data_IF_478673747815
#
_entry.id   IF_478673747815
#
_cell.length_a   1.000
_cell.length_b   1.000
_cell.length_c   1.000
_cell.angle_alpha   90.00
_cell.angle_beta   90.00
_cell.angle_gamma   90.00
#
_symmetry.space_group_name_H-M   'P 1'
#
loop_
_entity.id
_entity.type
_entity.pdbx_description
1 polymer ?
#
# COMPACT_ATOMS: atom_id res chain seq x y z
N UNK A 1 -34.12 50.08 14.25
CA UNK A 1 -34.33 48.47 14.02
C UNK A 1 -33.91 48.05 12.60
N UNK A 2 -32.91 47.11 12.62
CA UNK A 2 -32.11 47.03 11.66
C UNK A 2 -33.11 45.76 10.99
N UNK A 3 -33.50 45.68 9.61
CA UNK A 3 -34.02 44.41 9.37
C UNK A 3 -32.66 43.50 8.97
N UNK A 4 -32.88 42.33 9.73
CA UNK A 4 -31.66 41.62 9.18
C UNK A 4 -32.85 40.54 8.41
N UNK A 5 -31.88 40.30 6.62
CA UNK A 5 -32.69 40.16 6.03
C UNK A 5 -32.61 38.58 6.09
N UNK A 6 -33.76 37.66 5.73
CA UNK A 6 -33.63 36.67 6.14
C UNK A 6 -32.88 35.86 4.82
N UNK A 7 -32.22 35.01 5.20
CA UNK A 7 -31.53 33.81 4.12
C UNK A 7 -32.50 33.34 3.43
N UNK A 8 -32.51 33.90 2.18
CA UNK A 8 -33.12 32.91 1.41
C UNK A 8 -32.94 31.76 1.18
N UNK A 9 -34.18 30.53 1.50
CA UNK A 9 -33.52 28.72 0.92
C UNK A 9 -32.82 28.51 -0.13
N UNK A 10 -31.83 27.71 0.52
CA UNK A 10 -30.79 26.95 -0.96
C UNK A 10 -32.21 26.16 -1.49
N UNK A 11 -32.29 26.80 -2.74
CA UNK A 11 -33.64 25.81 -3.55
C UNK A 11 -33.18 24.82 -4.43
N UNK A 12 -31.59 24.31 -4.57
CA UNK A 12 -31.08 23.30 -5.59
C UNK A 12 -30.09 22.87 -4.79
N UNK A 13 -30.39 21.70 -4.35
CA UNK A 13 -29.69 20.88 -3.88
C UNK A 13 -28.93 20.20 -5.08
N UNK A 14 -27.43 19.68 -4.42
CA UNK A 14 -26.44 19.35 -5.08
C UNK A 14 -26.03 17.84 -4.27
N UNK A 15 -25.10 16.87 -5.15
CA UNK A 15 -25.14 16.06 -4.35
C UNK A 15 -23.04 15.57 -4.78
N UNK A 16 -22.60 15.36 -3.73
CA UNK A 16 -21.44 14.95 -3.88
C UNK A 16 -20.89 13.86 -2.45
N UNK A 17 -19.97 13.13 -2.59
CA UNK A 17 -19.94 11.85 -1.64
C UNK A 17 -20.89 11.03 -1.36
N UNK A 18 -21.99 11.07 -2.57
CA UNK A 18 -23.24 10.34 -2.22
C UNK A 18 -24.28 10.54 -1.02
N UNK A 19 -23.58 12.05 -0.94
CA UNK A 19 -24.39 13.28 -0.28
C UNK A 19 -25.18 14.28 -0.76
N UNK A 20 -26.56 14.66 0.05
CA UNK A 20 -27.11 15.87 -0.51
C UNK A 20 -25.98 16.89 0.13
N UNK A 21 -26.31 18.18 -0.12
CA UNK A 21 -25.34 19.45 0.55
C UNK A 21 -26.31 20.42 0.30
N UNK A 22 -26.74 20.79 1.56
CA UNK A 22 -27.08 22.35 1.35
C UNK A 22 -26.09 24.19 1.76
N UNK A 23 -25.10 23.51 2.07
CA UNK A 23 -23.95 24.17 2.69
C UNK A 23 -22.94 23.88 2.40
N UNK A 24 -21.72 25.31 1.92
CA UNK A 24 -20.51 24.54 1.49
C UNK A 24 -19.39 24.09 2.55
N UNK A 25 -20.01 24.24 3.84
CA UNK A 25 -19.09 23.18 4.98
C UNK A 25 -19.43 21.65 5.63
N UNK A 26 -20.94 21.67 4.51
CA UNK A 26 -21.01 19.80 4.09
C UNK A 26 -20.51 19.61 3.06
N UNK A 27 -20.71 20.26 1.62
CA UNK A 27 -19.86 19.82 0.71
C UNK A 27 -18.38 19.31 0.67
N UNK A 28 -17.70 20.36 1.42
CA UNK A 28 -15.97 20.12 2.30
C UNK A 28 -16.02 19.16 3.01
N UNK A 29 -16.76 18.79 3.78
CA UNK A 29 -16.62 17.51 4.99
C UNK A 29 -16.69 16.37 4.22
N UNK A 30 -17.54 16.44 2.78
CA UNK A 30 -17.69 14.89 2.03
C UNK A 30 -17.34 15.29 1.10
N UNK A 31 -16.15 16.06 0.62
CA UNK A 31 -15.48 16.44 -0.90
C UNK A 31 -15.61 15.17 -1.76
N UNK A 32 -15.81 15.21 -3.00
CA UNK A 32 -15.68 14.20 -3.90
C UNK A 32 -15.29 15.03 -5.29
N UNK A 33 -13.67 15.13 -5.75
CA UNK A 33 -13.39 15.60 -6.88
C UNK A 33 -14.10 15.83 -8.35
N UNK A 34 -14.46 14.14 -8.50
CA UNK A 34 -15.00 13.59 -9.36
C UNK A 34 -16.73 14.31 -9.87
N UNK A 35 -17.72 14.16 -8.42
CA UNK A 35 -18.54 14.53 -8.48
C UNK A 35 -18.94 16.09 -8.49
N UNK A 36 -17.54 16.77 -7.80
CA UNK A 36 -17.65 18.37 -8.29
C UNK A 36 -17.11 18.79 -9.59
N UNK A 37 -16.63 17.54 -10.06
CA UNK A 37 -16.32 18.11 -11.96
C UNK A 37 -17.02 18.14 -12.85
N UNK A 38 -18.07 17.15 -12.24
CA UNK A 38 -19.48 16.92 -13.01
C UNK A 38 -19.90 18.03 -12.91
N UNK A 39 -20.07 18.19 -11.37
CA UNK A 39 -21.59 19.43 -11.43
C UNK A 39 -20.75 20.75 -11.91
N UNK A 40 -19.66 20.67 -12.30
CA UNK A 40 -19.15 22.08 -13.21
C UNK A 40 -19.42 21.61 -14.48
N UNK A 41 -19.36 20.98 -15.02
CA UNK A 41 -19.41 20.42 -16.16
C UNK A 41 -21.02 20.83 -16.61
N UNK A 42 -21.52 20.23 -15.90
CA UNK A 42 -23.38 20.75 -15.86
C UNK A 42 -23.61 22.37 -15.70
N UNK A 43 -22.60 22.77 -15.16
CA UNK A 43 -23.01 24.27 -14.71
C UNK A 43 -23.71 24.62 -13.49
N UNK A 44 -24.22 23.50 -12.83
CA UNK A 44 -24.69 23.22 -11.81
C UNK A 44 -24.28 23.92 -10.13
N UNK A 45 -23.07 23.56 -9.93
CA UNK A 45 -22.16 24.00 -8.90
C UNK A 45 -22.00 25.42 -8.54
N UNK A 46 -21.89 26.16 -9.63
CA UNK A 46 -21.51 27.98 -9.57
C UNK A 46 -22.84 28.33 -9.26
N UNK A 47 -24.03 27.66 -10.27
CA UNK A 47 -25.35 28.50 -8.95
C UNK A 47 -25.59 27.88 -8.20
N UNK A 48 -25.69 26.68 -7.47
CA UNK A 48 -25.46 26.47 -6.16
C UNK A 48 -24.48 26.97 -5.28
N UNK A 49 -23.74 27.23 -5.52
CA UNK A 49 -22.57 28.25 -4.74
C UNK A 49 -23.38 29.58 -4.66
N UNK A 50 -23.91 30.61 -5.59
CA UNK A 50 -24.36 31.78 -5.59
C UNK A 50 -25.29 31.62 -4.77
N UNK A 51 -26.28 30.46 -4.44
CA UNK A 51 -27.09 30.46 -3.49
C UNK A 51 -26.70 30.32 -2.09
N UNK A 52 -25.66 29.71 -2.13
CA UNK A 52 -25.24 29.62 -0.62
C UNK A 52 -24.64 31.12 0.11
N UNK A 53 -24.25 32.14 -1.46
CA UNK A 53 -23.79 33.14 -0.54
C UNK A 53 -22.44 33.91 -1.13
N UNK A 54 -21.55 32.04 -2.07
CA UNK A 54 -20.49 32.35 -1.80
C UNK A 54 -19.81 32.67 -3.64
N UNK A 55 -20.73 34.05 -3.64
CA UNK A 55 -20.42 34.92 -5.23
C UNK A 55 -18.62 34.37 -5.80
N UNK A 56 -17.88 34.76 -5.05
CA UNK A 56 -16.23 35.10 -5.40
C UNK A 56 -16.24 33.41 -5.50
N UNK A 57 -16.22 32.28 -5.25
CA UNK A 57 -15.86 30.70 -5.46
C UNK A 57 -16.44 30.77 -6.52
N UNK A 58 -18.28 31.11 -6.57
CA UNK A 58 -18.54 30.61 -8.25
C UNK A 58 -18.24 31.18 -9.18
N UNK A 59 -17.46 32.24 -9.03
CA UNK A 59 -17.00 32.98 -10.13
C UNK A 59 -15.50 32.62 -10.71
N UNK A 60 -14.71 31.45 -9.64
CA UNK A 60 -13.97 30.98 -10.05
C UNK A 60 -13.95 29.84 -10.88
N UNK A 61 -15.24 28.89 -10.37
CA UNK A 61 -15.93 27.87 -10.91
C UNK A 61 -16.42 28.01 -12.32
N UNK A 62 -17.04 29.27 -12.65
CA UNK A 62 -17.43 29.11 -13.66
C UNK A 62 -16.39 29.33 -14.88
N UNK A 63 -15.10 29.67 -14.62
CA UNK A 63 -14.19 29.99 -15.36
C UNK A 63 -13.49 28.57 -15.36
N UNK A 64 -13.86 28.08 -14.71
CA UNK A 64 -13.14 26.54 -14.58
C UNK A 64 -13.24 25.25 -15.63
N UNK A 65 -12.51 24.94 -16.40
CA UNK A 65 -12.46 24.06 -16.86
C UNK A 65 -12.38 22.31 -16.77
N UNK A 66 -12.55 21.40 -16.95
CA UNK A 66 -12.35 20.03 -16.78
C UNK A 66 -10.83 20.04 -17.01
N UNK A 67 -9.88 20.28 -17.26
CA UNK A 67 -8.60 20.43 -17.31
C UNK A 67 -8.03 21.37 -15.92
N UNK A 68 -9.02 22.13 -15.01
CA UNK A 68 -8.55 22.76 -14.12
C UNK A 68 -8.44 21.96 -12.42
N UNK A 69 -8.85 20.83 -12.21
CA UNK A 69 -8.90 19.96 -11.16
C UNK A 69 -8.28 20.20 -9.88
N UNK A 70 -6.67 20.37 -10.00
CA UNK A 70 -5.96 20.43 -9.09
C UNK A 70 -6.31 22.50 -8.89
N UNK A 71 -6.63 23.28 -9.67
CA UNK A 71 -7.36 24.68 -9.45
C UNK A 71 -8.37 24.64 -8.59
N UNK A 72 -9.37 23.97 -9.15
CA UNK A 72 -10.62 23.89 -8.55
C UNK A 72 -10.76 23.21 -6.94
N UNK A 73 -9.84 22.31 -7.05
CA UNK A 73 -9.71 21.43 -5.56
C UNK A 73 -9.16 23.05 -4.71
N UNK A 74 -7.74 23.49 -5.26
CA UNK A 74 -7.41 24.48 -4.30
C UNK A 74 -8.11 26.00 -3.92
N UNK A 75 -9.45 25.98 -5.01
CA UNK A 75 -9.96 26.93 -4.79
C UNK A 75 -11.29 26.72 -3.38
N UNK A 76 -11.27 25.24 -3.00
CA UNK A 76 -12.10 24.93 -2.23
C UNK A 76 -11.13 24.57 -0.91
N UNK A 77 -10.19 24.23 -1.10
CA UNK A 77 -9.05 24.34 0.21
C UNK A 77 -7.74 24.93 -0.29
N UNK A 78 -8.02 26.06 -0.14
CA UNK A 78 -6.30 26.86 0.33
C UNK A 78 -5.08 26.66 0.50
N UNK A 79 -5.42 26.64 1.26
CA UNK A 79 -3.78 25.69 2.14
C UNK A 79 -3.34 24.51 1.16
N UNK A 80 -4.13 24.15 0.06
CA UNK A 80 -3.68 23.21 -0.53
C UNK A 80 -2.41 24.10 -1.81
N UNK A 81 -2.84 25.38 -2.24
CA UNK A 81 -1.92 26.37 -2.93
C UNK A 81 -0.54 26.14 -2.54
N UNK A 82 0.14 25.76 -1.55
CA UNK A 82 1.42 25.30 -1.26
C UNK A 82 2.30 24.18 -2.34
N UNK A 83 1.23 23.69 -2.73
CA UNK A 83 1.70 22.33 -3.62
C UNK A 83 1.26 23.13 -5.13
N UNK A 84 2.90 22.82 -5.95
CA UNK A 84 3.09 23.34 -7.02
C UNK A 84 3.13 22.43 -7.92
N UNK A 85 3.14 21.25 -7.71
CA UNK A 85 3.16 20.19 -8.36
C UNK A 85 1.77 18.75 -8.26
N UNK A 86 1.45 18.63 -9.25
CA UNK A 86 0.15 17.57 -9.14
C UNK A 86 0.35 15.94 -8.57
N UNK A 87 2.09 15.73 -8.69
CA UNK A 87 2.26 14.59 -8.08
C UNK A 87 2.40 14.79 -6.16
N UNK A 88 3.13 16.06 -6.13
CA UNK A 88 3.00 16.44 -4.91
C UNK A 88 1.74 16.37 -3.99
N UNK A 89 0.70 17.41 -4.52
CA UNK A 89 -0.20 16.80 -3.97
C UNK A 89 -1.19 15.94 -4.06
N UNK A 90 -1.19 14.81 -4.46
CA UNK A 90 -1.74 13.27 -4.75
C UNK A 90 -0.80 12.51 -3.68
N UNK A 91 0.24 12.75 -3.77
CA UNK A 91 0.71 12.29 -2.50
C UNK A 91 0.66 12.92 -0.90
N UNK A 92 0.41 13.61 -0.80
CA UNK A 92 -0.02 14.61 0.10
C UNK A 92 -1.45 14.17 0.73
N UNK A 93 -2.79 14.15 -0.50
CA UNK A 93 -3.87 13.76 -0.24
C UNK A 93 -4.16 12.10 0.05
N UNK A 94 -3.36 11.76 -0.31
CA UNK A 94 -3.35 9.78 -0.32
C UNK A 94 -3.31 9.66 1.34
N UNK A 95 -2.04 10.41 1.85
CA UNK A 95 -1.22 10.46 2.77
C UNK A 95 -2.15 10.64 4.38
N UNK A 96 -2.93 11.88 3.73
CA UNK A 96 -3.74 12.20 4.18
C UNK A 96 -5.58 11.62 4.48
N UNK A 97 -5.38 10.47 4.18
CA UNK A 97 -6.64 9.70 4.03
C UNK A 97 -7.38 9.93 2.98
N UNK A 98 -7.28 10.78 1.93
CA UNK A 98 -8.43 11.56 0.92
C UNK A 98 -7.96 11.04 -0.38
N UNK A 99 -7.77 9.28 -0.02
CA UNK A 99 -7.60 8.56 -0.88
C UNK A 99 -8.24 7.97 -3.19
N UNK A 100 -9.67 8.62 -2.16
CA UNK A 100 -10.81 8.89 -3.61
C UNK A 100 -10.18 9.73 -4.80
N UNK A 101 -9.78 11.45 -3.73
CA UNK A 101 -9.59 12.20 -4.57
C UNK A 101 -8.32 11.94 -5.05
N UNK A 102 -7.26 11.51 -4.64
CA UNK A 102 -5.74 11.17 -4.71
C UNK A 102 -6.06 10.40 -6.01
N UNK A 103 -6.36 9.24 -6.06
CA UNK A 103 -6.61 8.18 -6.96
C UNK A 103 -7.08 9.23 -8.40
N UNK A 104 -8.32 10.06 -8.42
CA UNK A 104 -8.65 10.36 -9.35
C UNK A 104 -8.29 11.48 -10.20
N UNK A 105 -7.56 12.05 -9.08
CA UNK A 105 -6.73 13.21 -9.66
C UNK A 105 -5.43 12.60 -10.30
N UNK A 106 -5.16 11.40 -10.43
CA UNK A 106 -3.74 10.73 -10.69
C UNK A 106 -4.16 10.57 -12.35
N UNK A 107 -5.16 9.17 -11.95
CA UNK A 107 -5.84 8.82 -13.17
C UNK A 107 -6.10 9.40 -14.14
N UNK A 108 -6.81 11.04 -13.88
CA UNK A 108 -7.10 11.85 -14.95
C UNK A 108 -6.11 12.66 -15.84
N UNK A 109 -5.05 13.07 -14.62
CA UNK A 109 -4.22 14.15 -15.45
C UNK A 109 -2.27 13.76 -15.44
N UNK A 110 -1.91 12.70 -14.72
CA UNK A 110 -0.75 11.73 -14.33
C UNK A 110 -0.68 10.52 -14.98
N UNK A 111 -1.88 9.98 -15.27
CA UNK A 111 -1.81 8.91 -15.86
C UNK A 111 -0.48 8.44 -16.74
N UNK A 112 0.06 9.14 -17.32
CA UNK A 112 0.30 9.41 -18.62
C UNK A 112 2.01 9.63 -18.66
N UNK A 113 1.98 10.40 -17.43
CA UNK A 113 3.36 10.59 -16.78
C UNK A 113 4.52 9.88 -16.73
N UNK A 114 5.18 9.42 -17.22
CA UNK A 114 6.42 8.39 -16.50
C UNK A 114 6.55 8.86 -15.16
N UNK A 115 7.04 10.16 -14.47
CA UNK A 115 7.61 10.42 -14.21
C UNK A 115 6.75 10.50 -12.70
N UNK A 116 5.24 10.90 -12.84
CA UNK A 116 4.00 10.37 -11.85
C UNK A 116 4.21 8.88 -11.49
N UNK A 117 4.06 8.43 -12.49
CA UNK A 117 4.01 6.78 -12.55
C UNK A 117 4.91 6.32 -11.16
N UNK A 118 6.42 6.68 -11.84
CA UNK A 118 7.45 6.29 -11.07
C UNK A 118 7.65 6.61 -9.39
N UNK A 119 6.97 7.79 -9.24
CA UNK A 119 6.66 8.35 -8.10
C UNK A 119 5.84 7.94 -7.12
N UNK A 120 4.44 7.74 -7.58
CA UNK A 120 3.30 7.04 -6.85
C UNK A 120 3.66 5.78 -6.48
N UNK A 121 4.52 4.77 -7.62
CA UNK A 121 4.89 3.70 -7.07
C UNK A 121 6.09 3.39 -6.12
N UNK A 122 6.82 4.34 -6.00
CA UNK A 122 8.15 4.47 -4.72
C UNK A 122 6.89 4.98 -3.63
N UNK A 123 5.77 5.67 -3.66
CA UNK A 123 5.35 6.22 -2.40
C UNK A 123 3.89 5.08 -2.24
N UNK A 124 3.96 3.79 -2.85
CA UNK A 124 2.45 2.89 -2.73
C UNK A 124 1.53 3.46 -2.51
N UNK A 125 1.17 4.66 -3.06
CA UNK A 125 0.28 4.87 -3.73
C UNK A 125 -1.29 4.32 -4.03
N UNK A 126 -2.16 3.71 -3.10
CA UNK A 126 -2.92 2.86 -3.46
C UNK A 126 -3.83 3.32 -4.29
N UNK A 127 -4.70 2.10 -4.96
CA UNK A 127 -5.97 2.44 -5.95
C UNK A 127 -5.84 2.72 -7.02
N UNK A 128 -4.35 2.46 -7.66
CA UNK A 128 -3.67 2.84 -9.00
C UNK A 128 -3.79 1.23 -9.61
N UNK A 129 -3.96 1.10 -10.57
CA UNK A 129 -3.69 -0.58 -11.10
C UNK A 129 -2.45 0.12 -12.19
N UNK A 130 -0.79 -0.15 -11.47
CA UNK A 130 0.30 -0.18 -11.67
C UNK A 130 0.70 -0.81 -13.10
N UNK A 131 0.17 -2.37 -12.84
CA UNK A 131 0.67 -3.24 -13.76
C UNK A 131 0.77 -2.58 -15.46
N UNK A 132 -0.49 -2.22 -16.28
CA UNK A 132 -0.77 -1.62 -17.50
C UNK A 132 0.26 -0.04 -18.00
N UNK A 133 0.37 0.33 -16.45
CA UNK A 133 1.19 1.53 -16.58
C UNK A 133 2.55 1.15 -16.96
N UNK A 134 3.00 0.12 -16.20
CA UNK A 134 4.76 -0.37 -16.00
C UNK A 134 4.63 -0.50 -17.95
N UNK A 135 3.52 -1.28 -17.97
CA UNK A 135 3.73 -2.18 -19.28
C UNK A 135 3.58 -1.62 -20.59
N UNK A 136 3.00 -0.41 -20.13
CA UNK A 136 2.66 0.15 -21.40
C UNK A 136 3.81 1.35 -21.98
N UNK A 137 4.33 1.47 -20.19
CA UNK A 137 5.83 2.66 -20.66
C UNK A 137 7.30 2.40 -20.40
N UNK A 138 7.49 1.47 -20.03
CA UNK A 138 8.73 0.42 -19.15
C UNK A 138 9.52 1.03 -20.90
N UNK A 139 9.62 0.52 -21.97
CA UNK A 139 10.39 1.12 -22.82
C UNK A 139 10.53 2.20 -22.66
N UNK A 140 9.90 3.23 -22.37
CA UNK A 140 10.27 4.89 -22.45
C UNK A 140 11.51 5.34 -21.28
N UNK A 141 12.02 4.44 -20.32
CA UNK A 141 12.26 5.10 -19.29
C UNK A 141 13.03 4.57 -18.79
N UNK A 142 14.11 3.96 -18.27
CA UNK A 142 14.90 3.29 -17.53
C UNK A 142 15.14 3.15 -16.50
N UNK A 143 15.11 3.74 -15.53
CA UNK A 143 14.32 3.89 -13.93
C UNK A 143 13.12 3.09 -14.23
N UNK A 144 11.91 3.38 -15.17
CA UNK A 144 11.02 2.94 -14.94
C UNK A 144 10.93 1.38 -15.31
N UNK A 145 11.66 0.86 -16.43
CA UNK A 145 12.13 -0.25 -16.60
C UNK A 145 12.58 -0.92 -15.63
N UNK A 146 13.46 -0.57 -14.62
CA UNK A 146 14.36 -1.33 -13.59
C UNK A 146 13.21 -1.32 -12.33
N UNK A 147 12.09 -0.34 -12.42
CA UNK A 147 11.20 -0.59 -11.40
C UNK A 147 10.10 -1.60 -11.77
N UNK A 148 9.88 -1.60 -13.31
CA UNK A 148 8.93 -2.75 -13.56
C UNK A 148 9.61 -4.23 -13.68
N UNK A 149 10.85 -4.37 -14.00
CA UNK A 149 11.92 -5.77 -13.53
C UNK A 149 11.74 -6.48 -11.73
N UNK A 150 11.89 -4.74 -11.19
CA UNK A 150 11.79 -5.28 -9.73
C UNK A 150 10.68 -5.97 -9.40
N UNK A 151 9.62 -5.48 -9.66
CA UNK A 151 7.90 -5.39 -9.43
C UNK A 151 7.47 -7.29 -9.76
N UNK A 152 8.10 -6.98 -10.87
CA UNK A 152 7.69 -8.65 -11.33
C UNK A 152 8.61 -9.33 -10.96
N UNK A 153 9.73 -9.21 -10.19
CA UNK A 153 11.19 -10.16 -10.00
C UNK A 153 10.40 -10.35 -8.47
N UNK A 154 9.72 -9.71 -8.05
CA UNK A 154 8.69 -9.23 -6.70
C UNK A 154 7.59 -10.40 -6.40
N UNK A 155 7.04 -10.67 -7.85
CA UNK A 155 5.78 -10.96 -7.84
C UNK A 155 4.83 -9.76 -7.01
N UNK A 156 5.02 -8.77 -7.33
CA UNK A 156 3.79 -8.10 -7.24
C UNK A 156 3.03 -7.93 -8.48
N UNK A 157 3.26 -7.97 -9.66
CA UNK A 157 2.76 -8.04 -10.86
C UNK A 157 3.02 -9.73 -11.30
N UNK A 158 1.48 -10.23 -11.97
CA UNK A 158 1.80 -11.64 -12.42
C UNK A 158 2.16 -11.51 -13.84
N UNK A 159 3.53 -11.67 -14.04
CA UNK A 159 4.56 -12.27 -15.27
C UNK A 159 4.64 -13.10 -14.98
N UNK A 160 3.86 -14.08 -16.08
CA UNK A 160 4.76 -15.50 -15.79
C UNK A 160 5.99 -16.40 -16.77
N UNK A 161 6.17 -15.32 -17.35
CA UNK A 161 7.64 -16.14 -18.14
C UNK A 161 8.95 -15.01 -17.54
N UNK A 162 9.60 -15.57 -16.88
CA UNK A 162 10.97 -15.31 -16.54
C UNK A 162 11.58 -14.60 -17.32
N UNK A 163 11.61 -14.89 -18.25
CA UNK A 163 12.47 -14.34 -19.71
C UNK A 163 12.13 -13.38 -20.10
N UNK A 164 10.83 -12.69 -19.60
CA UNK A 164 10.74 -11.07 -19.27
C UNK A 164 11.11 -10.53 -18.68
N UNK A 165 11.32 -10.92 -17.50
CA UNK A 165 12.16 -9.86 -16.36
C UNK A 165 13.47 -9.81 -16.91
N UNK A 166 14.38 -10.83 -17.28
CA UNK A 166 15.61 -10.67 -17.79
C UNK A 166 15.46 -9.25 -19.35
N UNK A 167 14.89 -9.46 -20.26
CA UNK A 167 14.46 -8.60 -21.11
C UNK A 167 14.45 -6.92 -20.59
N UNK A 168 13.29 -7.06 -19.80
CA UNK A 168 13.24 -5.64 -19.59
C UNK A 168 14.48 -5.05 -18.46
N UNK A 169 15.41 -6.05 -17.41
CA UNK A 169 16.83 -5.85 -17.23
C UNK A 169 17.27 -5.13 -18.44
N UNK A 170 17.42 -5.59 -19.24
CA UNK A 170 18.71 -5.56 -20.71
C UNK A 170 17.49 -4.20 -21.50
N UNK A 171 16.96 -4.09 -21.50
CA UNK A 171 16.04 -2.88 -22.03
C UNK A 171 16.76 -1.58 -21.12
N UNK A 172 16.45 -1.83 -19.77
CA UNK A 172 16.72 -1.01 -18.55
C UNK A 172 17.78 -0.22 -18.93
N UNK A 173 18.87 -0.97 -18.85
CA UNK A 173 20.65 -1.03 -19.13
C UNK A 173 20.16 0.40 -20.43
N UNK A 174 20.02 -0.44 -21.30
CA UNK A 174 19.90 0.30 -22.63
C UNK A 174 19.60 1.60 -22.81
N UNK A 175 18.23 1.91 -21.72
CA UNK A 175 17.73 3.44 -21.51
C UNK A 175 18.69 3.98 -20.67
N UNK A 176 20.05 3.37 -20.07
CA UNK A 176 20.63 4.34 -18.68
C UNK A 176 20.32 4.36 -17.67
N UNK A 177 19.68 3.03 -17.49
CA UNK A 177 19.74 2.85 -15.69
C UNK A 177 20.73 2.17 -14.87
N UNK A 178 21.35 2.80 -14.02
CA UNK A 178 22.72 2.52 -13.26
C UNK A 178 22.22 1.62 -12.27
N UNK A 179 21.38 1.47 -11.85
CA UNK A 179 20.46 0.74 -10.72
C UNK A 179 20.45 -0.98 -11.25
N UNK A 180 19.95 -1.08 -12.82
CA UNK A 180 20.01 -2.13 -13.30
C UNK A 180 21.49 -2.78 -13.91
N UNK A 181 22.31 -1.53 -14.28
CA UNK A 181 23.73 -1.97 -14.73
C UNK A 181 24.21 -2.93 -13.67
N UNK A 182 24.48 -2.23 -12.24
CA UNK A 182 24.82 -2.49 -11.01
C UNK A 182 23.94 -3.58 -10.63
N UNK A 183 23.40 -3.59 -10.74
CA UNK A 183 22.23 -5.17 -10.22
C UNK A 183 22.65 -6.81 -11.17
N UNK A 184 23.05 -6.08 -12.40
CA UNK A 184 23.46 -7.42 -13.69
C UNK A 184 24.80 -7.32 -13.14
N UNK A 185 25.99 -6.48 -12.97
CA UNK A 185 27.06 -6.69 -12.50
C UNK A 185 27.32 -7.14 -11.16
N UNK A 186 26.04 -7.64 -10.34
CA UNK A 186 26.56 -8.62 -9.50
C UNK A 186 25.37 -9.77 -9.09
N UNK A 187 26.09 -10.77 -8.82
CA UNK A 187 25.04 -12.04 -8.76
C UNK A 187 23.48 -11.63 -8.02
N UNK A 188 23.29 -10.69 -7.54
CA UNK A 188 21.76 -10.60 -6.83
C UNK A 188 21.20 -10.32 -7.73
N UNK A 189 21.26 -9.74 -9.33
CA UNK A 189 20.14 -9.88 -10.47
C UNK A 189 19.08 -11.11 -10.60
N UNK A 190 20.19 -12.30 -10.27
CA UNK A 190 19.69 -13.87 -10.41
C UNK A 190 18.09 -13.48 -9.72
N UNK A 191 18.46 -12.96 -8.33
CA UNK A 191 17.33 -12.63 -7.43
C UNK A 191 15.91 -12.74 -8.06
N UNK A 192 15.96 -11.60 -8.90
CA UNK A 192 14.95 -11.08 -9.67
C UNK A 192 14.18 -11.62 -10.77
N UNK A 193 15.15 -12.31 -11.59
CA UNK A 193 15.43 -13.09 -12.74
C UNK A 193 14.21 -14.33 -12.63
N UNK A 194 14.70 -15.01 -11.50
CA UNK A 194 14.19 -16.76 -10.89
C UNK A 194 13.21 -16.19 -9.43
N UNK A 195 12.04 -16.18 -9.31
CA UNK A 195 11.39 -15.88 -8.08
C UNK A 195 11.62 -17.06 -7.34
N UNK A 196 11.37 -18.06 -7.62
CA UNK A 196 12.16 -19.38 -6.88
C UNK A 196 14.15 -19.40 -6.40
N UNK A 197 14.57 -18.67 -7.15
CA UNK A 197 15.70 -18.43 -6.53
C UNK A 197 16.64 -17.61 -5.41
N UNK A 198 14.92 -16.73 -5.13
CA UNK A 198 16.00 -15.78 -3.62
C UNK A 198 16.56 -16.39 -3.10
N UNK A 199 16.63 -17.93 -2.68
CA UNK A 199 17.26 -18.39 -1.46
C UNK A 199 18.39 -19.28 -2.60
N UNK A 200 19.27 -18.84 -3.73
CA UNK A 200 19.82 -19.57 -4.75
C UNK A 200 21.27 -20.09 -4.03
N UNK A 201 21.82 -19.34 -3.01
CA UNK A 201 23.16 -19.49 -2.17
C UNK A 201 23.15 -19.84 -0.80
N UNK A 202 21.53 -20.54 -0.75
CA UNK A 202 21.13 -21.39 0.76
C UNK A 202 20.88 -22.79 0.17
N UNK A 203 21.60 -23.39 0.87
CA UNK A 203 21.18 -24.57 1.14
C UNK A 203 19.51 -25.31 1.98
N UNK A 204 18.89 -25.38 0.77
CA UNK A 204 17.57 -25.20 1.11
C UNK A 204 17.31 -26.43 2.01
N UNK A 205 17.46 -27.48 1.92
CA UNK A 205 17.46 -28.78 2.31
C UNK A 205 17.90 -28.34 3.84
N UNK A 206 18.96 -28.21 4.46
CA UNK A 206 19.70 -27.87 5.29
C UNK A 206 18.69 -27.20 6.00
N UNK A 207 18.59 -25.81 5.53
CA UNK A 207 17.83 -24.72 6.26
C UNK A 207 16.24 -25.53 6.46
N UNK A 208 15.43 -25.76 5.53
CA UNK A 208 14.72 -26.35 6.04
C UNK A 208 14.47 -26.78 7.25
N UNK A 209 15.47 -28.22 7.73
CA UNK A 209 15.55 -28.64 8.80
C UNK A 209 15.93 -28.11 10.14
N UNK A 210 16.36 -27.06 9.69
CA UNK A 210 17.53 -26.11 11.07
C UNK A 210 16.07 -25.09 11.53
N UNK A 211 15.11 -24.18 10.46
CA UNK A 211 14.26 -23.82 10.81
C UNK A 211 13.45 -23.99 11.49
N UNK A 212 12.93 -25.58 11.21
CA UNK A 212 12.09 -26.09 11.94
C UNK A 212 12.19 -26.80 13.20
N UNK A 213 13.56 -27.11 13.38
CA UNK A 213 14.25 -27.19 14.89
C UNK A 213 14.22 -25.82 15.80
N UNK A 214 14.41 -25.05 15.23
CA UNK A 214 14.32 -23.62 15.94
C UNK A 214 13.23 -22.99 16.23
N UNK A 215 12.07 -23.31 15.48
CA UNK A 215 10.54 -23.35 15.57
C UNK A 215 9.93 -24.08 16.77
N UNK A 216 10.51 -25.53 16.78
CA UNK A 216 9.83 -26.23 17.86
C UNK A 216 11.16 -26.05 18.76
N UNK A 217 11.93 -25.16 19.46
CA UNK A 217 12.48 -25.26 20.32
C UNK A 217 13.73 -25.51 20.51
N UNK A 218 14.88 -25.57 19.38
CA UNK A 218 16.06 -26.33 19.29
C UNK A 218 16.71 -24.52 19.15
N UNK A 219 18.09 -24.89 19.48
CA UNK A 219 18.83 -24.14 19.44
C UNK A 219 19.77 -23.47 17.89
N UNK A 220 19.46 -21.87 17.35
CA UNK A 220 20.31 -21.25 16.69
C UNK A 220 21.99 -21.99 16.18
N UNK A 221 22.01 -21.99 15.45
CA UNK A 221 23.33 -22.93 14.77
C UNK A 221 24.29 -21.39 15.34
N UNK A 222 25.44 -22.26 15.33
CA UNK A 222 26.83 -21.19 15.75
C UNK A 222 27.57 -20.77 14.51
N UNK A 223 26.98 -21.38 13.25
CA UNK A 223 27.64 -20.89 12.68
C UNK A 223 26.68 -20.94 10.92
N UNK A 224 26.98 -20.21 10.27
CA UNK A 224 25.87 -20.26 9.28
C UNK A 224 26.89 -20.02 7.53
N UNK A 225 26.61 -20.14 7.09
CA UNK A 225 27.11 -20.50 5.10
C UNK A 225 27.13 -18.90 4.56
N UNK A 226 26.30 -18.01 4.91
CA UNK A 226 26.42 -16.82 4.75
C UNK A 226 25.09 -15.98 5.68
N UNK A 227 25.22 -14.70 5.42
CA UNK A 227 24.19 -14.06 5.79
C UNK A 227 22.43 -14.33 5.62
N UNK A 228 22.61 -14.91 4.65
CA UNK A 228 21.09 -15.02 4.23
C UNK A 228 20.65 -16.25 5.01
N UNK A 229 21.35 -17.36 5.00
CA UNK A 229 20.79 -18.57 5.84
C UNK A 229 20.88 -17.94 7.57
N UNK A 230 21.35 -16.68 7.86
CA UNK A 230 21.30 -16.65 9.38
C UNK A 230 19.97 -15.66 9.20
N UNK A 231 19.94 -14.88 8.50
CA UNK A 231 18.29 -13.75 8.72
C UNK A 231 17.23 -14.56 8.41
N UNK A 232 17.39 -15.94 8.10
CA UNK A 232 16.44 -17.14 7.57
C UNK A 232 16.00 -17.90 9.18
N UNK A 233 17.15 -18.28 9.90
CA UNK A 233 17.27 -18.79 11.03
C UNK A 233 16.53 -17.52 12.25
N UNK A 234 16.91 -16.90 12.28
CA UNK A 234 16.27 -15.26 13.04
C UNK A 234 14.98 -15.02 12.52
N UNK A 235 15.08 -15.49 11.50
CA UNK A 235 12.94 -15.40 11.51
C UNK A 235 12.54 -16.06 12.27
N UNK A 236 12.52 -17.76 11.62
CA UNK A 236 12.18 -18.92 12.44
C UNK A 236 12.04 -18.50 13.72
N UNK A 237 13.26 -18.03 14.82
CA UNK A 237 13.05 -18.05 16.04
C UNK A 237 12.08 -16.85 16.31
N UNK A 238 12.29 -16.05 15.64
CA UNK A 238 10.89 -14.62 15.70
C UNK A 238 9.46 -15.15 15.67
N UNK A 239 9.16 -16.08 14.35
CA UNK A 239 7.90 -16.58 14.67
C UNK A 239 7.84 -17.48 15.78
N UNK A 240 9.00 -18.28 16.19
CA UNK A 240 8.27 -18.70 17.51
C UNK A 240 7.99 -18.27 18.56
N UNK A 241 9.01 -17.22 18.78
CA UNK A 241 8.82 -16.23 20.29
C UNK A 241 7.29 -15.43 19.50
N UNK A 242 6.90 -15.38 18.92
CA UNK A 242 5.45 -14.95 18.70
C UNK A 242 4.55 -15.91 19.12
N UNK A 243 5.01 -17.37 17.95
CA UNK A 243 4.22 -18.46 18.63
C UNK A 243 3.66 -19.02 20.12
N UNK A 244 4.67 -18.29 20.79
CA UNK A 244 4.67 -18.69 22.17
C UNK A 244 4.23 -18.18 23.45
N UNK A 245 4.16 -16.85 23.05
CA UNK A 245 2.89 -15.85 23.35
C UNK A 245 2.09 -16.43 23.62
N UNK A 246 1.36 -16.24 24.96
CA UNK A 246 -0.06 -16.86 25.52
C UNK A 246 -1.01 -16.09 24.68
N UNK A 247 -0.96 -14.58 25.23
CA UNK A 247 -1.92 -13.88 25.13
C UNK A 247 -1.28 -12.28 24.59
N UNK A 248 -1.89 -11.52 23.65
CA UNK A 248 -0.80 -10.31 23.36
C UNK A 248 -2.55 -9.56 22.82
N UNK A 249 -2.38 -8.38 23.06
CA UNK A 249 -3.32 -7.43 22.02
C UNK A 249 -2.38 -7.47 20.52
N UNK A 250 -3.85 -7.00 19.42
CA UNK A 250 -2.98 -6.42 18.40
C UNK A 250 -2.18 -5.65 17.75
N UNK A 251 -1.94 -4.70 19.24
CA UNK A 251 -1.29 -3.39 19.32
C UNK A 251 0.46 -4.18 19.41
N UNK A 252 0.28 -4.98 20.59
CA UNK A 252 1.69 -5.34 21.18
C UNK A 252 2.35 -6.26 19.58
N UNK A 253 1.20 -7.02 19.25
CA UNK A 253 1.75 -8.36 17.53
C UNK A 253 2.20 -7.37 16.89
N UNK A 254 1.33 -6.06 16.25
CA UNK A 254 1.92 -5.07 15.29
C UNK A 254 3.24 -4.46 15.43
N UNK A 255 3.17 -4.11 16.86
CA UNK A 255 4.38 -3.09 17.44
C UNK A 255 5.52 -4.12 17.34
N UNK A 256 5.98 -5.58 17.94
CA UNK A 256 7.21 -6.64 17.86
C UNK A 256 7.03 -6.86 16.17
N UNK A 257 6.46 -6.91 15.70
CA UNK A 257 6.22 -7.20 13.83
C UNK A 257 6.88 -6.03 13.07
N UNK A 258 6.32 -4.73 13.44
CA UNK A 258 7.07 -3.66 13.04
C UNK A 258 8.67 -3.36 13.28
N UNK A 259 8.92 -3.67 14.50
CA UNK A 259 10.25 -3.08 15.06
C UNK A 259 11.08 -4.47 14.11
N UNK A 260 10.66 -5.80 14.31
CA UNK A 260 11.09 -6.76 13.40
C UNK A 260 11.65 -6.33 11.50
N UNK A 261 10.08 -6.01 11.56
CA UNK A 261 10.45 -5.99 9.55
C UNK A 261 11.38 -4.85 9.80
N UNK A 262 11.68 -4.07 10.55
CA UNK A 262 12.05 -2.57 9.93
C UNK A 262 13.35 -2.81 10.12
N UNK A 263 13.69 -3.84 11.43
CA UNK A 263 15.09 -4.09 11.57
C UNK A 263 15.39 -5.05 10.21
N UNK A 264 14.74 -5.84 9.55
CA UNK A 264 15.02 -6.33 8.15
C UNK A 264 14.79 -5.73 6.85
N UNK A 265 14.59 -4.94 6.95
CA UNK A 265 14.10 -4.38 5.65
C UNK A 265 14.96 -3.92 4.70
N UNK A 266 16.48 -4.02 5.20
CA UNK A 266 17.57 -4.25 4.07
C UNK A 266 17.13 -5.70 3.23
N UNK A 267 16.38 -6.56 3.99
CA UNK A 267 16.56 -8.22 3.61
C UNK A 267 15.78 -8.30 2.54
N UNK A 268 15.92 -8.88 1.62
CA UNK A 268 14.94 -8.78 0.75
C UNK A 268 14.81 -10.35 1.25
N UNK A 269 15.13 -11.29 1.32
CA UNK A 269 15.49 -12.90 1.22
C UNK A 269 14.46 -13.42 2.34
N UNK A 270 13.63 -12.96 3.35
CA UNK A 270 11.85 -13.23 4.20
C UNK A 270 11.29 -12.21 3.63
N UNK A 271 11.69 -10.97 2.43
CA UNK A 271 10.83 -10.12 2.34
C UNK A 271 8.74 -10.81 2.18
N UNK A 272 8.74 -11.71 1.38
CA UNK A 272 7.39 -12.27 0.97
C UNK A 272 7.23 -12.98 2.34
N UNK A 273 7.96 -13.86 3.66
CA UNK A 273 7.66 -14.39 4.51
C UNK A 273 7.44 -12.92 5.89
N UNK A 274 7.74 -12.13 5.48
CA UNK A 274 6.94 -11.00 6.44
C UNK A 274 6.05 -10.60 6.14
N UNK A 275 5.42 -10.71 4.48
CA UNK A 275 4.28 -9.98 3.91
C UNK A 275 3.30 -11.14 4.24
N UNK A 276 3.51 -12.61 4.21
CA UNK A 276 2.62 -13.32 5.05
C UNK A 276 2.42 -12.99 6.44
N UNK A 277 3.54 -12.81 7.13
CA UNK A 277 3.24 -13.16 8.33
C UNK A 277 2.20 -12.05 9.15
N UNK A 278 2.74 -10.71 8.19
CA UNK A 278 1.76 -9.58 8.52
C UNK A 278 0.59 -9.63 8.10
N UNK A 279 -0.09 -10.36 6.96
CA UNK A 279 -1.17 -10.97 6.81
C UNK A 279 -2.28 -11.79 7.81
N UNK A 280 -1.35 -13.01 8.54
CA UNK A 280 -1.50 -13.57 9.16
C UNK A 280 -1.87 -12.62 10.16
N UNK A 281 -1.23 -11.68 10.83
CA UNK A 281 -1.36 -11.11 11.82
C UNK A 281 -2.61 -10.04 12.19
N UNK A 282 -3.14 -9.60 10.81
CA UNK A 282 -3.72 -8.63 10.12
C UNK A 282 -5.28 -9.26 10.10
N UNK A 283 -5.28 -10.35 9.41
CA UNK A 283 -6.28 -11.12 9.20
C UNK A 283 -7.15 -12.04 10.36
N UNK A 284 -6.35 -12.63 11.56
CA UNK A 284 -6.29 -12.60 12.68
C UNK A 284 -7.20 -11.43 13.50
N UNK A 285 -7.10 -10.29 13.20
CA UNK A 285 -7.68 -9.21 13.81
C UNK A 285 -9.20 -8.69 12.92
N UNK A 286 -8.82 -8.49 11.86
CA UNK A 286 -9.53 -7.74 11.25
C UNK A 286 -10.99 -8.68 10.55
N UNK A 287 -10.81 -10.12 10.87
CA UNK A 287 -12.29 -10.85 10.60
C UNK A 287 -12.56 -11.29 12.29
N UNK A 288 -12.58 -9.50 12.38
CA UNK A 288 -13.21 -10.05 14.34
C UNK A 288 -12.20 -11.76 15.10
N UNK A 289 -10.91 -11.60 14.65
CA UNK A 289 -10.45 -13.02 15.42
C UNK A 289 -10.99 -13.93 15.85
N UNK A 290 -12.51 -13.70 15.61
CA UNK A 290 -13.33 -14.30 16.42
C UNK A 290 -14.07 -15.31 15.40
N UNK A 291 -13.99 -15.06 14.40
CA UNK A 291 -14.99 -15.78 13.38
C UNK A 291 -13.83 -17.07 12.77
N UNK A 292 -12.49 -16.51 12.80
CA UNK A 292 -11.13 -17.64 12.41
C UNK A 292 -10.64 -17.89 13.63
N UNK A 293 -10.68 -17.40 14.65
CA UNK A 293 -10.66 -18.28 16.09
C UNK A 293 -11.34 -19.18 16.13
N UNK A 294 -13.25 -19.16 15.97
CA UNK A 294 -14.34 -19.89 15.86
C UNK A 294 -14.19 -21.15 14.72
N UNK A 295 -13.74 -20.73 13.83
CA UNK A 295 -13.89 -21.70 12.82
C UNK A 295 -12.92 -22.78 12.95
N UNK A 296 -11.98 -22.65 13.95
CA UNK A 296 -10.92 -23.46 13.66
C UNK A 296 -10.98 -24.49 15.48
N UNK A 297 -10.96 -25.53 15.34
CA UNK A 297 -10.43 -26.59 16.40
C UNK A 297 -9.67 -25.99 17.58
N UNK A 298 -10.54 -25.01 18.09
CA UNK A 298 -10.11 -24.39 19.38
C UNK A 298 -10.66 -24.27 20.05
N UNK A 299 -10.61 -24.91 21.26
CA UNK A 299 -11.30 -25.43 22.33
C UNK A 299 -11.57 -24.19 23.35
N UNK A 300 -11.15 -22.70 23.25
CA UNK A 300 -11.70 -21.75 23.68
C UNK A 300 -10.68 -20.55 23.10
N UNK A 301 -11.15 -19.72 22.43
CA UNK A 301 -10.51 -18.37 21.98
C UNK A 301 -11.12 -17.52 23.06
N UNK A 302 -9.84 -17.50 24.06
CA UNK A 302 -10.47 -16.02 24.75
C UNK A 302 -9.99 -14.53 24.52
N UNK A 303 -10.58 -13.81 24.11
CA UNK A 303 -10.55 -12.74 23.22
C UNK A 303 -10.98 -11.53 24.52
N UNK A 304 -10.49 -10.96 25.37
CA UNK A 304 -10.71 -10.12 26.48
C UNK A 304 -11.04 -8.80 25.79
N UNK A 305 -12.07 -8.33 25.79
CA UNK A 305 -11.79 -6.71 25.57
C UNK A 305 -12.09 -5.99 27.12
N UNK A 306 -10.57 -5.19 26.68
CA UNK A 306 -10.38 -4.26 27.95
C UNK A 306 -10.38 -2.53 27.29
N UNK A 307 -11.12 -1.58 27.36
CA UNK A 307 -10.43 -0.17 27.21
C UNK A 307 -10.60 -0.38 25.76
N UNK A 308 -11.19 -0.67 25.03
CA UNK A 308 -11.16 -0.72 23.62
C UNK A 308 -10.09 -1.47 22.59
N UNK A 309 -9.53 -2.41 23.49
CA UNK A 309 -8.49 -3.14 23.32
C UNK A 309 -8.74 -4.31 23.05
N UNK A 310 -8.60 -5.50 22.11
CA UNK A 310 -8.71 -6.86 21.84
C UNK A 310 -7.22 -7.52 22.29
N UNK A 311 -7.88 -8.62 22.86
CA UNK A 311 -6.30 -9.60 23.40
C UNK A 311 -6.62 -10.71 22.77
N UNK A 312 -5.82 -11.15 21.98
CA UNK A 312 -5.74 -12.56 20.81
C UNK A 312 -5.24 -13.35 21.73
N UNK A 313 -5.96 -15.02 22.13
CA UNK A 313 -5.55 -16.00 23.08
C UNK A 313 -4.65 -17.19 21.76
N UNK A 314 -3.66 -16.87 21.78
CA UNK A 314 -3.18 -17.93 21.09
C UNK A 314 -4.07 -18.97 21.12
N UNK A 315 -4.33 -19.45 20.18
CA UNK A 315 -4.94 -21.10 19.63
C UNK A 315 -4.01 -22.13 18.99
N UNK A 316 -4.33 -23.09 19.33
CA UNK A 316 -3.13 -24.17 18.61
C UNK A 316 -2.75 -24.25 17.11
N UNK A 317 -3.79 -23.15 16.04
CA UNK A 317 -3.53 -22.67 15.06
C UNK A 317 -2.33 -21.97 14.32
N UNK A 318 -2.47 -20.96 15.42
CA UNK A 318 -1.81 -20.02 14.73
C UNK A 318 -0.29 -20.50 14.84
N UNK A 319 0.42 -21.40 16.07
CA UNK A 319 1.65 -21.97 15.42
C UNK A 319 1.25 -22.75 14.34
N UNK A 320 0.44 -23.25 13.75
CA UNK A 320 0.44 -24.01 12.62
C UNK A 320 0.34 -23.55 11.76
N UNK A 321 -0.19 -22.41 11.78
CA UNK A 321 0.34 -21.32 10.52
C UNK A 321 1.54 -20.47 10.01
N UNK A 322 1.87 -20.37 11.11
CA UNK A 322 3.72 -20.06 11.06
C UNK A 322 4.26 -21.48 10.62
N UNK A 323 3.81 -22.36 11.20
CA UNK A 323 4.77 -23.24 11.14
C UNK A 323 4.53 -23.88 9.26
N UNK A 324 3.85 -23.61 8.75
CA UNK A 324 3.02 -23.92 7.51
C UNK A 324 3.78 -22.76 6.91
N UNK A 325 4.22 -21.77 6.88
CA UNK A 325 5.06 -20.80 6.37
C UNK A 325 6.48 -20.97 6.62
N UNK A 326 7.05 -21.62 7.69
CA UNK A 326 8.28 -22.18 8.24
C UNK A 326 8.99 -23.33 6.99
N UNK A 327 7.80 -24.27 6.81
CA UNK A 327 7.63 -25.86 5.55
C UNK A 327 7.73 -25.23 4.63
N UNK A 328 6.85 -24.58 3.80
CA UNK A 328 6.55 -24.25 2.78
C UNK A 328 7.62 -23.07 1.98
N UNK A 329 8.28 -22.31 2.77
CA UNK A 329 9.01 -20.85 2.64
C UNK A 329 10.02 -21.44 1.41
N UNK A 330 10.68 -22.59 1.17
CA UNK A 330 11.70 -23.41 0.09
C UNK A 330 11.13 -24.09 -0.98
N UNK A 331 9.83 -23.79 -0.74
CA UNK A 331 8.82 -24.73 -1.82
C UNK A 331 9.25 -23.93 -3.11
N UNK A 332 9.43 -24.25 -4.39
CA UNK A 332 9.10 -23.33 -5.38
C UNK A 332 8.10 -23.49 -6.39
#
# INVERSE_FOLDING_TARGET
>A
MKLIPKARPVRIRISSGGIEHSSLTSLKEHFSLEDVMGLIANGSLARWLRQCGECDLAGVIECASENDKMEVLKSFFPELSRFKSEIELVKYLYHSGQEETATYLFNSDLINDVNAIKQAWMYYIGGINYFPLFYEHWEEDGELAFLFAQACANGDFDIKDHSSVEMVLDKAIELGSRQALLLKGTDEWKKYIHPGTRFYNVDKERMKSVVLDIFDGGRIPSRFNNENERTIAFFAKFCREISGKRSLNYAHYMLEFNKYKDEQSANSIIAHELLLLEAIIKESYQKGGWDLLRSTDVVSPAITLYKDQYYIVQNRKFPKRLRFVLEHMFDE
#
